data_IF_892942751291
#
_entry.id   IF_892942751291
#
_cell.length_a   1.000
_cell.length_b   1.000
_cell.length_c   1.000
_cell.angle_alpha   90.00
_cell.angle_beta   90.00
_cell.angle_gamma   90.00
#
_symmetry.space_group_name_H-M   'P 1'
#
loop_
_entity.id
_entity.type
_entity.pdbx_description
1 polymer ?
#
# COMPACT_ATOMS: atom_id res chain seq x y z
N UNK A 1 -0.51 -6.48 8.75
CA UNK A 1 -1.06 -8.06 8.00
C UNK A 1 -2.42 -8.11 8.03
N UNK A 2 -3.29 -8.15 9.00
CA UNK A 2 -4.78 -8.37 8.93
C UNK A 2 -5.55 -7.78 7.76
N UNK A 3 -5.04 -6.14 8.17
CA UNK A 3 -5.82 -5.10 7.67
C UNK A 3 -5.49 -5.52 6.14
N UNK A 4 -4.72 -5.52 5.84
CA UNK A 4 -3.94 -5.67 4.18
C UNK A 4 -4.70 -6.62 3.54
N UNK A 5 -4.59 -7.85 3.94
CA UNK A 5 -5.65 -9.29 3.47
C UNK A 5 -7.01 -9.18 3.64
N UNK A 6 -7.63 -8.33 4.40
CA UNK A 6 -9.08 -7.75 4.49
C UNK A 6 -9.03 -6.50 3.39
N UNK A 7 -8.08 -5.93 3.55
CA UNK A 7 -8.51 -5.11 1.63
C UNK A 7 -8.56 -6.16 0.84
N UNK A 8 -7.54 -6.82 0.45
CA UNK A 8 -7.56 -7.38 -0.79
C UNK A 8 -8.88 -8.47 -0.55
N UNK A 9 -9.33 -8.96 0.02
CA UNK A 9 -10.60 -9.92 0.24
C UNK A 9 -11.57 -9.02 -0.38
N UNK A 10 -12.08 -7.78 0.61
CA UNK A 10 -12.90 -7.12 0.40
C UNK A 10 -12.90 -6.40 -1.60
N UNK A 11 -11.85 -5.88 -1.46
CA UNK A 11 -11.68 -6.01 -3.90
C UNK A 11 -12.05 -6.90 -4.40
N UNK A 12 -11.97 -8.35 -4.16
CA UNK A 12 -12.03 -8.91 -5.11
C UNK A 12 -13.63 -9.46 -4.47
N UNK A 13 -14.39 -9.39 -3.24
CA UNK A 13 -15.49 -9.45 -2.96
C UNK A 13 -16.26 -8.23 -4.22
N UNK A 14 -15.80 -7.20 -4.62
CA UNK A 14 -16.66 -6.66 -5.00
C UNK A 14 -16.42 -6.71 -6.85
N UNK A 15 -15.35 -7.14 -6.80
CA UNK A 15 -14.79 -7.24 -8.50
C UNK A 15 -15.50 -8.68 -9.09
N UNK A 16 -15.84 -9.98 -7.56
CA UNK A 16 -16.24 -11.25 -8.44
C UNK A 16 -17.24 -11.49 -6.92
N UNK A 17 -18.65 -11.46 -6.77
CA UNK A 17 -19.18 -11.44 -5.71
C UNK A 17 -19.23 -13.09 -5.68
N UNK A 18 -19.53 -13.14 -5.27
CA UNK A 18 -19.76 -15.01 -4.36
C UNK A 18 -18.52 -15.73 -4.99
N UNK A 19 -17.15 -15.62 -4.77
CA UNK A 19 -16.02 -16.21 -5.36
C UNK A 19 -15.99 -17.29 -3.67
N UNK A 20 -14.83 -18.60 -4.05
CA UNK A 20 -14.65 -19.30 -2.79
C UNK A 20 -13.84 -18.69 -1.85
N UNK A 21 -13.69 -18.55 -0.63
CA UNK A 21 -12.79 -18.16 -0.02
C UNK A 21 -11.28 -18.52 -0.27
N UNK A 22 -10.89 -17.65 -0.52
CA UNK A 22 -9.28 -17.29 -0.90
C UNK A 22 -8.06 -17.41 0.64
N UNK A 23 -7.37 -18.19 0.48
CA UNK A 23 -6.19 -18.49 1.53
C UNK A 23 -5.07 -16.98 1.77
N UNK A 24 -4.85 -17.14 2.98
CA UNK A 24 -4.52 -15.75 3.52
C UNK A 24 -2.77 -15.80 2.43
N UNK A 25 -2.21 -17.12 2.13
CA UNK A 25 -1.12 -17.39 1.15
C UNK A 25 -1.47 -16.59 -0.21
N UNK A 26 -2.14 -17.15 -0.82
CA UNK A 26 -3.18 -16.45 -2.02
C UNK A 26 -2.69 -14.74 -1.62
N UNK A 27 -3.73 -14.22 -0.86
CA UNK A 27 -3.49 -13.01 -0.40
C UNK A 27 -2.80 -11.68 -0.34
N UNK A 28 -1.56 -12.75 0.03
CA UNK A 28 -0.16 -12.37 0.71
C UNK A 28 0.98 -12.62 -1.00
N UNK A 29 0.50 -12.93 -1.88
CA UNK A 29 1.03 -13.24 -3.37
C UNK A 29 1.14 -11.58 -4.15
N UNK A 30 2.73 -11.49 -4.16
CA UNK A 30 2.46 -9.85 -5.20
C UNK A 30 1.55 -10.32 -6.32
N UNK A 31 2.05 -11.42 -7.09
CA UNK A 31 1.08 -11.24 -8.42
C UNK A 31 -0.51 -11.72 -8.61
N UNK A 32 -1.17 -12.13 -7.66
CA UNK A 32 -2.47 -12.23 -7.09
C UNK A 32 -2.88 -10.93 -6.75
N UNK A 33 -2.25 -9.82 -6.25
CA UNK A 33 -2.66 -8.54 -5.46
C UNK A 33 -2.08 -7.46 -7.00
N UNK A 34 -1.28 -7.63 -7.78
CA UNK A 34 -1.12 -7.36 -9.03
C UNK A 34 -2.62 -7.30 -9.70
N UNK A 35 -2.73 -8.59 -10.16
CA UNK A 35 -4.63 -8.68 -10.77
C UNK A 35 -5.75 -8.17 -10.10
N UNK A 36 -5.70 -8.00 -8.87
CA UNK A 36 -6.74 -6.97 -7.88
C UNK A 36 -6.10 -5.69 -8.42
N UNK A 37 -5.04 -5.49 -8.46
CA UNK A 37 -4.72 -3.93 -8.22
C UNK A 37 -4.80 -3.22 -10.38
N UNK A 38 -4.83 -4.06 -11.14
CA UNK A 38 -5.41 -3.91 -12.44
C UNK A 38 -6.74 -4.01 -12.60
N UNK A 39 -7.63 -4.82 -12.11
CA UNK A 39 -9.13 -4.60 -11.86
C UNK A 39 -9.87 -3.78 -11.75
N UNK A 40 -9.26 -2.97 -10.02
CA UNK A 40 -9.54 -2.07 -9.38
C UNK A 40 -9.13 -0.66 -9.82
N UNK A 41 -7.96 -0.57 -11.06
CA UNK A 41 -7.77 0.04 -11.48
C UNK A 41 -8.75 0.18 -13.44
N UNK A 42 -9.31 -0.66 -13.72
CA UNK A 42 -10.20 -0.70 -14.47
C UNK A 42 -9.24 -1.00 -15.69
N UNK A 43 -8.18 -1.49 -15.83
CA UNK A 43 -7.46 -1.44 -16.92
C UNK A 43 -7.62 -3.19 -17.49
N UNK A 44 -7.92 -4.13 -16.56
CA UNK A 44 -7.88 -5.19 -17.07
C UNK A 44 -9.00 -5.90 -16.24
N UNK A 45 -9.86 -7.16 -16.69
CA UNK A 45 -10.96 -7.95 -16.10
C UNK A 45 -9.77 -8.60 -14.62
N UNK A 46 -10.51 -8.72 -14.04
CA UNK A 46 -10.24 -9.93 -12.62
C UNK A 46 -10.39 -11.45 -13.17
N UNK A 47 -9.12 -12.03 -13.48
CA UNK A 47 -9.29 -13.41 -13.82
C UNK A 47 -8.19 -14.43 -12.70
N UNK A 48 -9.26 -15.04 -11.98
CA UNK A 48 -8.36 -16.08 -11.24
C UNK A 48 -7.21 -16.97 -12.14
N UNK A 49 -5.85 -16.68 -11.81
CA UNK A 49 -4.50 -17.66 -12.16
C UNK A 49 -4.04 -18.68 -11.21
N UNK A 50 -3.35 -19.51 -11.70
CA UNK A 50 -2.94 -20.33 -10.48
C UNK A 50 -1.66 -19.32 -10.53
N UNK A 51 -1.37 -18.64 -9.38
CA UNK A 51 0.20 -18.29 -9.09
C UNK A 51 1.03 -18.83 -7.83
N UNK A 52 0.23 -20.49 -7.65
CA UNK A 52 0.68 -20.82 -6.57
C UNK A 52 2.76 -20.37 -6.43
N UNK A 53 3.13 -20.34 -5.33
CA UNK A 53 4.91 -19.96 -5.35
C UNK A 53 5.10 -20.82 -4.46
N UNK A 54 4.12 -21.55 -3.72
CA UNK A 54 4.66 -22.81 -3.01
C UNK A 54 5.97 -23.45 -3.31
N UNK A 55 5.71 -23.85 -4.56
CA UNK A 55 6.49 -25.09 -5.28
C UNK A 55 7.73 -23.88 -5.64
N UNK A 56 8.01 -23.13 -5.52
CA UNK A 56 8.86 -22.16 -6.20
C UNK A 56 10.15 -21.44 -5.06
N UNK A 57 9.33 -20.84 -3.78
CA UNK A 57 9.86 -20.00 -2.67
C UNK A 57 10.20 -21.24 -1.36
N UNK A 58 11.36 -20.60 -0.97
CA UNK A 58 12.07 -20.65 0.90
C UNK A 58 11.43 -19.86 1.66
N UNK A 59 10.82 -20.12 2.88
CA UNK A 59 10.63 -19.47 3.78
C UNK A 59 11.56 -18.93 4.82
N UNK A 60 11.83 -17.79 4.70
CA UNK A 60 13.27 -17.15 5.40
C UNK A 60 12.11 -16.66 7.12
N UNK A 61 12.24 -17.33 8.00
CA UNK A 61 11.87 -16.39 9.47
C UNK A 61 12.53 -14.70 9.35
N UNK A 62 11.24 -14.53 9.66
CA UNK A 62 11.25 -12.72 9.65
C UNK A 62 10.35 -12.51 11.08
N UNK A 63 10.75 -12.97 12.59
CA UNK A 63 10.15 -13.00 14.05
C UNK A 63 9.08 -13.37 13.62
N UNK A 64 7.87 -12.75 14.30
CA UNK A 64 6.72 -13.27 13.96
C UNK A 64 5.84 -13.69 12.66
N UNK A 65 6.42 -13.35 11.24
CA UNK A 65 6.42 -13.65 10.20
C UNK A 65 7.41 -14.53 9.17
N UNK A 66 7.15 -14.63 8.44
CA UNK A 66 7.98 -15.86 7.82
C UNK A 66 8.43 -14.31 6.27
N UNK A 67 9.57 -14.52 5.61
CA UNK A 67 9.70 -13.75 4.25
C UNK A 67 9.75 -14.91 3.18
N UNK A 68 8.80 -15.03 1.77
CA UNK A 68 9.53 -16.01 1.04
C UNK A 68 10.21 -15.38 0.03
N UNK A 69 11.21 -15.99 -0.35
CA UNK A 69 12.08 -15.65 -1.26
C UNK A 69 11.95 -17.06 -2.35
N UNK A 70 12.27 -16.36 -4.04
CA UNK A 70 12.72 -16.84 -4.70
C UNK A 70 13.54 -17.55 -5.20
N UNK A 71 13.58 -18.68 -4.66
CA UNK A 71 14.99 -19.97 -5.13
C UNK A 71 14.82 -20.78 -5.90
N UNK A 72 13.48 -21.39 -6.35
CA UNK A 72 13.16 -22.53 -6.75
C UNK A 72 13.22 -22.89 -8.44
N UNK A 73 13.61 -23.88 -9.04
CA UNK A 73 13.80 -23.81 -10.92
C UNK A 73 13.21 -23.19 -11.21
N UNK A 74 11.89 -23.14 -11.20
CA UNK A 74 10.40 -22.18 -11.56
C UNK A 74 10.40 -20.95 -11.52
N UNK A 75 10.70 -20.31 -10.50
CA UNK A 75 10.87 -19.25 -10.06
C UNK A 75 10.76 -18.11 -11.11
N UNK A 76 11.16 -18.27 -11.96
CA UNK A 76 12.21 -17.06 -12.82
C UNK A 76 10.86 -17.20 -13.78
N UNK A 77 10.37 -18.23 -14.55
CA UNK A 77 9.30 -18.39 -15.27
C UNK A 77 8.02 -17.65 -15.35
N UNK A 78 7.71 -18.06 -13.77
CA UNK A 78 6.20 -17.62 -13.06
C UNK A 78 6.62 -16.38 -12.83
N UNK A 79 7.55 -15.46 -12.53
CA UNK A 79 7.71 -14.12 -12.37
C UNK A 79 8.38 -13.53 -13.24
N UNK A 80 8.46 -13.83 -14.58
CA UNK A 80 9.06 -13.13 -15.98
C UNK A 80 8.14 -12.11 -16.10
N UNK A 81 6.74 -11.70 -16.62
CA UNK A 81 5.93 -11.09 -16.57
C UNK A 81 5.67 -10.23 -15.91
N UNK A 82 6.42 -9.91 -14.49
CA UNK A 82 6.37 -9.13 -13.10
C UNK A 82 7.96 -8.50 -13.56
N UNK A 83 9.17 -9.14 -13.73
CA UNK A 83 10.22 -8.46 -14.23
C UNK A 83 10.24 -7.71 -15.32
N UNK A 84 9.70 -8.36 -16.18
CA UNK A 84 9.71 -7.86 -17.57
C UNK A 84 8.61 -5.97 -17.27
N UNK A 85 8.15 -6.23 -16.70
CA UNK A 85 6.29 -4.66 -16.10
C UNK A 85 8.14 -4.11 -15.57
N UNK A 86 8.42 -4.50 -14.01
CA UNK A 86 9.04 -3.74 -13.71
C UNK A 86 10.66 -3.05 -13.99
N UNK A 87 11.23 -4.02 -15.14
CA UNK A 87 12.00 -3.25 -15.81
C UNK A 87 11.61 -2.35 -16.61
N UNK A 88 10.54 -2.74 -17.56
CA UNK A 88 10.17 -1.43 -18.51
C UNK A 88 9.57 0.08 -17.56
N UNK A 89 9.86 -0.28 -16.08
CA UNK A 89 9.24 1.36 -15.45
C UNK A 89 10.64 1.82 -15.14
N UNK A 90 11.64 1.10 -15.14
CA UNK A 90 12.68 1.66 -14.83
C UNK A 90 13.46 2.30 -15.66
N UNK A 91 12.82 2.19 -16.92
CA UNK A 91 13.40 2.58 -18.25
C UNK A 91 15.18 2.28 -18.60
N UNK A 92 15.28 1.16 -18.19
CA UNK A 92 16.47 0.25 -18.24
C UNK A 92 16.85 -0.14 -19.58
N UNK A 93 17.74 -0.43 -20.42
CA UNK A 93 18.09 -0.46 -21.75
C UNK A 93 18.49 -2.19 -21.76
N UNK A 94 18.25 -3.17 -22.70
CA UNK A 94 18.29 -4.78 -22.80
C UNK A 94 16.98 -4.68 -22.29
N UNK A 95 17.33 -6.49 -22.10
CA UNK A 95 16.60 -7.59 -21.44
C UNK A 95 16.39 -7.15 -20.19
N UNK A 96 15.09 -7.68 -19.43
CA UNK A 96 14.80 -7.87 -17.94
C UNK A 96 15.49 -8.57 -17.37
N UNK A 97 15.81 -8.69 -16.18
CA UNK A 97 16.95 -9.44 -15.36
C UNK A 97 16.21 -10.66 -15.14
N UNK A 98 17.47 -11.55 -14.86
CA UNK A 98 16.91 -12.86 -14.32
C UNK A 98 17.07 -13.67 -13.01
N UNK A 99 16.42 -14.18 -12.59
CA UNK A 99 16.53 -14.65 -10.96
C UNK A 99 17.74 -15.51 -10.88
N UNK A 100 18.09 -15.27 -9.90
CA UNK A 100 19.42 -16.48 -9.51
C UNK A 100 18.38 -17.43 -8.52
N UNK A 101 18.41 -18.63 -9.21
CA UNK A 101 17.64 -19.84 -8.34
C UNK A 101 18.97 -20.75 -8.05
N UNK A 102 18.67 -21.85 -6.40
CA UNK A 102 19.46 -22.74 -6.38
C UNK A 102 20.94 -22.19 -5.57
N UNK A 103 21.21 -20.79 -5.50
CA UNK A 103 22.09 -20.70 -4.12
C UNK A 103 21.99 -20.52 -3.09
N UNK A 104 22.79 -20.98 -2.92
CA UNK A 104 22.58 -21.69 -1.26
C UNK A 104 22.93 -20.13 0.07
N UNK A 105 24.19 -20.03 -0.62
CA UNK A 105 25.11 -18.82 -0.13
C UNK A 105 24.01 -17.30 -0.19
N UNK A 106 23.57 -17.03 -1.19
CA UNK A 106 22.65 -16.26 -1.36
C UNK A 106 21.80 -15.89 -0.37
N UNK A 107 20.77 -17.29 -0.30
CA UNK A 107 19.89 -17.64 0.74
C UNK A 107 20.29 -17.50 1.68
N UNK A 108 21.47 -18.07 2.46
CA UNK A 108 21.97 -17.40 4.01
C UNK A 108 22.01 -16.17 3.86
N UNK A 109 22.54 -15.57 3.14
CA UNK A 109 22.73 -13.81 3.16
C UNK A 109 21.83 -13.07 3.40
N UNK A 110 20.72 -13.58 2.40
CA UNK A 110 19.31 -13.34 2.86
C UNK A 110 18.99 -13.45 3.99
N UNK A 111 18.81 -14.70 4.71
CA UNK A 111 18.22 -14.75 5.73
C UNK A 111 19.07 -13.82 6.70
N UNK A 112 20.89 -13.99 7.03
CA UNK A 112 21.35 -12.95 8.09
C UNK A 112 20.96 -11.75 7.80
N UNK A 113 20.40 -11.12 6.39
CA UNK A 113 19.96 -9.88 6.40
C UNK A 113 18.66 -9.15 6.82
N UNK A 114 17.77 -10.23 6.71
CA UNK A 114 16.04 -10.16 7.48
C UNK A 114 16.75 -9.82 9.21
N UNK A 115 17.33 -10.58 9.75
CA UNK A 115 17.46 -10.70 10.78
C UNK A 115 18.41 -9.82 11.49
N UNK A 116 19.15 -9.44 10.48
CA UNK A 116 20.13 -7.74 10.62
C UNK A 116 19.44 -6.46 11.14
N UNK A 117 18.10 -6.82 9.85
CA UNK A 117 17.34 -5.39 10.14
C UNK A 117 16.82 -5.33 11.71
N UNK A 118 16.30 -6.62 11.85
CA UNK A 118 15.67 -6.60 13.73
C UNK A 118 16.74 -6.38 14.46
N UNK A 119 17.73 -6.58 14.59
CA UNK A 119 18.84 -6.20 14.63
C UNK A 119 19.34 -5.14 15.44
N UNK A 120 19.26 -4.26 14.28
CA UNK A 120 20.03 -2.72 14.15
C UNK A 120 18.76 -1.96 14.34
N UNK A 121 17.57 -2.11 14.00
CA UNK A 121 16.09 -1.09 14.40
C UNK A 121 15.02 -2.24 14.29
N UNK A 122 14.82 -2.66 15.44
CA UNK A 122 13.32 -3.39 15.65
C UNK A 122 12.32 -3.08 15.09
N UNK A 123 12.29 -1.72 15.64
CA UNK A 123 10.69 -0.92 15.44
C UNK A 123 10.63 -0.56 13.61
N UNK A 124 11.61 -0.67 13.11
CA UNK A 124 11.48 -0.56 11.06
C UNK A 124 11.15 -1.72 10.97
N UNK A 125 12.01 -2.46 11.57
CA UNK A 125 11.55 -4.20 11.34
C UNK A 125 10.36 -4.50 11.22
N UNK A 126 9.40 -3.82 12.55
CA UNK A 126 8.11 -4.54 12.70
C UNK A 126 7.11 -4.01 12.01
N UNK A 127 7.56 -2.50 11.77
CA UNK A 127 6.39 -1.75 10.50
C UNK A 127 6.89 -2.45 9.32
N UNK A 128 8.18 -2.49 8.91
CA UNK A 128 8.26 -2.40 7.09
C UNK A 128 8.19 -3.96 6.84
N UNK A 129 8.70 -4.97 7.73
CA UNK A 129 8.90 -6.59 7.30
C UNK A 129 7.58 -7.27 6.71
N UNK A 130 6.10 -6.45 7.63
CA UNK A 130 5.30 -6.96 7.08
C UNK A 130 4.57 -6.31 5.66
N UNK A 131 5.37 -5.62 5.04
CA UNK A 131 5.06 -4.99 3.70
C UNK A 131 5.80 -6.05 3.08
N UNK A 132 6.93 -6.67 2.92
CA UNK A 132 7.14 -7.47 2.24
C UNK A 132 6.95 -9.03 2.23
N UNK A 133 6.28 -9.18 1.13
CA UNK A 133 5.43 -10.47 1.04
C UNK A 133 6.75 -11.55 -0.10
N UNK A 134 7.51 -11.05 -0.93
CA UNK A 134 8.49 -12.12 -1.43
C UNK A 134 9.62 -11.03 -1.98
N UNK A 135 10.75 -11.58 -1.26
CA UNK A 135 11.66 -11.08 -2.37
C UNK A 135 12.71 -11.80 -2.74
N UNK A 136 13.18 -11.39 -4.11
CA UNK A 136 14.01 -12.34 -5.42
C UNK A 136 15.16 -11.62 -5.52
N UNK A 137 16.11 -12.68 -5.63
CA UNK A 137 17.41 -12.30 -5.91
C UNK A 137 17.94 -12.20 -7.16
N UNK A 138 18.30 -11.22 -7.92
CA UNK A 138 18.84 -11.14 -9.05
C UNK A 138 20.13 -11.96 -9.54
N UNK A 139 20.19 -12.27 -10.72
CA UNK A 139 21.57 -12.95 -11.25
C UNK A 139 22.25 -11.54 -11.62
N UNK A 140 23.62 -11.29 -10.99
CA UNK A 140 24.12 -10.03 -11.21
C UNK A 140 24.70 -10.02 -12.70
N UNK A 141 25.04 -11.28 -13.73
CA UNK A 141 25.05 -10.91 -15.21
C UNK A 141 24.14 -10.50 -15.63
N UNK A 142 22.60 -10.56 -15.54
CA UNK A 142 21.86 -9.88 -15.76
C UNK A 142 21.01 -8.62 -15.21
N UNK A 143 21.32 -8.90 -14.05
CA UNK A 143 20.47 -6.90 -13.42
C UNK A 143 20.79 -5.75 -13.90
N UNK A 144 22.44 -5.75 -14.53
CA UNK A 144 22.27 -4.49 -15.33
C UNK A 144 23.18 -3.24 -14.29
N UNK A 145 23.44 -3.62 -12.82
CA UNK A 145 23.68 -2.84 -11.80
C UNK A 145 22.77 -2.57 -10.97
N UNK A 146 21.31 -2.88 -11.19
CA UNK A 146 20.59 -2.52 -10.31
C UNK A 146 20.32 -3.01 -8.90
N UNK A 147 20.92 -2.28 -7.75
CA UNK A 147 20.90 -2.73 -6.62
C UNK A 147 19.66 -3.59 -5.75
N UNK A 148 18.83 -2.61 -5.95
CA UNK A 148 17.11 -2.60 -5.72
C UNK A 148 16.30 -2.54 -5.90
N UNK A 149 14.85 -3.12 -6.00
CA UNK A 149 13.90 -2.45 -7.13
C UNK A 149 12.27 -2.70 -6.58
N UNK A 150 11.23 -1.87 -6.20
CA UNK A 150 10.24 -2.66 -6.17
C UNK A 150 9.35 -1.74 -6.92
N UNK A 151 8.08 -2.50 -7.20
CA UNK A 151 6.84 -1.43 -8.03
C UNK A 151 5.50 -1.44 -6.78
N UNK A 152 4.80 -0.48 -7.61
CA UNK A 152 3.29 0.15 -7.13
C UNK A 152 2.99 -1.13 -7.77
N UNK A 153 2.63 -1.79 -8.28
CA UNK A 153 2.37 -2.95 -9.29
C UNK A 153 1.88 -4.00 -8.85
N UNK A 154 3.05 -4.54 -8.18
CA UNK A 154 3.24 -5.92 -7.67
C UNK A 154 3.60 -5.54 -6.24
N UNK A 155 2.63 -5.03 -5.21
CA UNK A 155 2.58 -4.99 -3.57
C UNK A 155 3.01 -5.98 -2.86
N UNK A 156 4.51 -6.27 -2.19
CA UNK A 156 5.00 -7.18 -1.27
C UNK A 156 5.61 -7.84 -2.40
N UNK A 157 6.22 -7.14 -3.45
CA UNK A 157 7.17 -8.18 -4.75
C UNK A 157 8.76 -6.73 -4.07
N UNK A 158 10.17 -7.31 -3.54
CA UNK A 158 11.17 -6.88 -3.36
C UNK A 158 12.08 -7.12 -4.32
N UNK A 159 12.55 -6.92 -5.07
CA UNK A 159 13.88 -6.95 -6.09
C UNK A 159 15.43 -6.59 -5.55
N UNK A 160 16.03 -7.50 -5.52
CA UNK A 160 17.84 -7.32 -5.14
C UNK A 160 18.70 -7.78 -5.85
N UNK A 161 19.90 -7.13 -6.51
CA UNK A 161 20.98 -7.92 -6.86
C UNK A 161 21.37 -9.05 -5.91
N UNK A 162 22.26 -9.83 -6.32
CA UNK A 162 23.16 -10.69 -5.58
C UNK A 162 23.55 -10.09 -4.48
N UNK A 163 23.52 -10.14 -3.06
CA UNK A 163 24.03 -9.30 -1.63
C UNK A 163 25.31 -10.04 -1.68
N UNK A 164 26.21 -9.38 -1.48
CA UNK A 164 27.51 -9.43 -0.78
C UNK A 164 27.90 -9.60 0.73
N UNK A 165 26.52 -8.78 1.29
CA UNK A 165 26.85 -8.22 2.67
C UNK A 165 25.16 -8.87 3.16
N UNK A 166 24.65 -8.64 4.56
CA UNK A 166 23.54 -8.94 5.04
C UNK A 166 23.27 -7.10 5.43
N UNK A 167 24.05 -6.42 5.06
CA UNK A 167 23.50 -5.12 5.34
C UNK A 167 23.21 -5.04 3.85
N UNK A 168 23.35 -5.24 2.71
CA UNK A 168 22.71 -5.11 1.29
C UNK A 168 21.25 -5.28 1.61
N UNK A 169 21.18 -6.72 1.95
CA UNK A 169 19.78 -7.31 2.32
C UNK A 169 18.89 -5.97 3.29
N UNK A 170 20.05 -5.88 4.18
CA UNK A 170 18.76 -4.83 5.71
C UNK A 170 18.63 -3.52 5.13
N UNK A 171 19.48 -2.86 3.85
CA UNK A 171 19.14 -2.06 2.94
C UNK A 171 17.93 -2.14 2.27
N UNK A 172 17.93 -3.18 1.61
CA UNK A 172 16.79 -3.32 0.44
C UNK A 172 15.60 -3.06 1.07
N UNK A 173 15.66 -4.25 2.30
CA UNK A 173 14.41 -4.18 2.99
C UNK A 173 13.76 -2.86 3.30
N UNK A 174 14.71 -1.87 3.86
CA UNK A 174 14.33 -0.62 4.70
C UNK A 174 13.55 0.26 3.46
N UNK A 175 14.47 0.42 2.30
CA UNK A 175 14.72 1.17 1.51
C UNK A 175 12.91 0.55 0.63
N UNK A 176 13.22 -0.59 -0.08
CA UNK A 176 11.57 -1.23 -0.54
C UNK A 176 11.02 -1.31 -0.24
N UNK A 177 10.73 -1.84 1.54
CA UNK A 177 9.96 -2.23 2.51
C UNK A 177 8.81 -0.78 2.92
N UNK A 178 9.58 0.47 2.59
CA UNK A 178 9.03 1.80 3.11
C UNK A 178 8.26 1.68 1.64
N UNK A 179 9.01 2.01 0.32
CA UNK A 179 8.10 1.99 -0.53
C UNK A 179 6.60 0.98 -0.57
N UNK A 180 6.76 -0.50 0.12
CA UNK A 180 5.76 -1.35 -0.41
C UNK A 180 4.36 -0.85 0.81
N UNK A 181 4.88 -0.06 1.89
CA UNK A 181 3.78 0.10 2.80
C UNK A 181 3.46 1.45 2.15
N UNK A 182 3.63 2.41 1.54
CA UNK A 182 2.89 3.15 0.73
C UNK A 182 2.09 2.68 -0.25
N UNK A 183 2.70 1.83 -0.94
CA UNK A 183 2.04 1.06 -2.74
C UNK A 183 0.41 0.24 -1.83
N UNK A 184 0.58 0.10 -0.82
CA UNK A 184 -0.79 -0.87 0.19
C UNK A 184 -1.61 0.67 0.85
N UNK A 185 -1.20 2.00 0.56
CA UNK A 185 -2.33 2.86 0.86
C UNK A 185 -2.66 3.39 -0.06
N UNK A 186 -1.75 3.43 -1.10
CA UNK A 186 -2.05 4.07 -2.22
C UNK A 186 -3.79 3.30 -3.24
N UNK A 187 -3.81 2.03 -2.61
CA UNK A 187 -4.96 1.36 -2.90
C UNK A 187 -6.12 1.93 -2.90
N UNK A 188 -5.89 2.48 -1.68
CA UNK A 188 -7.59 3.14 -0.82
C UNK A 188 -8.05 4.24 -0.85
N UNK A 189 -6.90 4.90 -1.52
CA UNK A 189 -6.89 6.82 -1.44
C UNK A 189 -5.91 6.86 -2.46
N UNK A 190 -5.99 8.41 -3.24
CA UNK A 190 -5.36 8.97 -3.84
C UNK A 190 -4.62 10.12 -2.49
N UNK A 191 -3.09 9.83 -3.03
CA UNK A 191 -2.50 10.89 -2.33
C UNK A 191 -2.30 12.24 -2.36
N UNK A 192 -2.66 12.23 -3.86
CA UNK A 192 -2.14 13.58 -4.87
C UNK A 192 -3.95 14.41 -4.88
N UNK A 193 -4.23 15.50 -5.29
CA UNK A 193 -5.35 15.67 -5.93
C UNK A 193 -5.21 15.68 -7.00
N UNK A 194 -6.17 15.52 -7.85
CA UNK A 194 -6.52 14.95 -8.95
C UNK A 194 -6.00 15.70 -10.25
N UNK A 195 -5.67 17.02 -10.31
CA UNK A 195 -5.83 18.10 -10.93
C UNK A 195 -4.11 18.88 -10.53
N UNK A 196 -3.80 18.93 -9.39
CA UNK A 196 -2.94 20.03 -8.99
C UNK A 196 -1.71 19.75 -9.28
N UNK A 197 -1.06 18.34 -9.33
CA UNK A 197 0.68 17.97 -9.41
C UNK A 197 0.84 17.94 -11.16
N UNK A 198 0.01 18.06 -11.45
CA UNK A 198 0.71 18.24 -12.94
C UNK A 198 1.68 19.14 -13.67
N UNK A 199 2.89 19.17 -14.01
CA UNK A 199 3.88 19.93 -14.56
C UNK A 199 4.53 20.14 -13.14
N UNK A 200 4.69 19.63 -12.03
CA UNK A 200 5.28 20.20 -10.90
C UNK A 200 6.30 18.95 -10.78
N UNK A 201 7.38 18.92 -10.95
CA UNK A 201 8.70 18.26 -11.54
C UNK A 201 9.59 17.86 -10.31
N UNK A 202 10.19 17.12 -9.56
CA UNK A 202 11.34 17.11 -8.74
C UNK A 202 12.64 16.57 -9.22
N UNK A 203 13.65 17.30 -9.25
CA UNK A 203 15.16 16.99 -9.91
C UNK A 203 15.79 17.12 -8.58
N UNK A 204 16.16 15.57 -8.78
CA UNK A 204 17.13 15.38 -7.04
C UNK A 204 18.26 15.78 -7.60
N UNK A 205 19.19 16.59 -7.33
CA UNK A 205 20.62 16.83 -6.73
C UNK A 205 21.94 15.52 -7.51
N UNK A 206 21.49 14.44 -7.19
CA UNK A 206 21.95 12.97 -7.61
C UNK A 206 21.63 11.88 -8.56
N UNK A 207 20.27 12.38 -9.25
CA UNK A 207 20.17 11.84 -10.43
C UNK A 207 19.87 12.53 -11.39
N UNK A 208 19.87 12.27 -12.74
CA UNK A 208 19.30 12.65 -14.33
C UNK A 208 17.98 12.83 -14.09
N UNK A 209 17.05 11.62 -12.88
CA UNK A 209 15.65 11.35 -13.12
C UNK A 209 14.73 12.51 -12.79
N UNK A 210 13.61 13.15 -13.36
CA UNK A 210 12.45 13.77 -12.89
C UNK A 210 11.37 13.29 -12.41
N UNK A 211 10.94 13.24 -11.36
CA UNK A 211 9.82 12.92 -10.38
C UNK A 211 8.65 13.94 -10.58
N UNK A 212 7.98 12.85 -10.22
CA UNK A 212 6.29 13.79 -10.12
C UNK A 212 6.32 13.26 -8.59
N UNK A 213 5.39 14.63 -8.28
CA UNK A 213 5.24 15.02 -6.67
C UNK A 213 5.08 13.36 -6.29
N UNK A 214 4.19 12.36 -6.79
CA UNK A 214 3.76 11.01 -6.06
C UNK A 214 5.19 9.83 -5.71
N UNK A 215 5.79 10.12 -6.88
CA UNK A 215 7.17 9.83 -6.75
C UNK A 215 8.15 10.22 -5.94
N UNK A 216 7.77 11.53 -5.62
CA UNK A 216 8.81 12.38 -4.44
C UNK A 216 8.36 11.94 -2.87
N UNK A 217 6.83 12.17 -2.97
CA UNK A 217 6.80 11.46 -1.63
C UNK A 217 6.92 10.17 -0.85
N UNK A 218 6.64 9.17 -2.35
CA UNK A 218 6.96 7.64 -1.83
C UNK A 218 9.07 7.73 -1.68
N UNK A 219 9.62 8.65 -2.25
CA UNK A 219 11.20 8.63 -1.84
C UNK A 219 11.17 9.22 -0.77
N UNK A 220 10.35 10.13 -0.19
CA UNK A 220 10.67 11.44 0.93
C UNK A 220 10.82 10.07 2.17
N UNK A 221 9.87 9.09 2.05
CA UNK A 221 9.47 8.43 3.11
C UNK A 221 10.79 7.39 3.84
N UNK A 222 10.94 6.52 2.12
CA UNK A 222 11.74 5.76 1.90
C UNK A 222 12.94 6.00 2.41
N UNK A 223 13.75 7.39 2.23
CA UNK A 223 14.75 8.00 2.41
C UNK A 223 15.31 8.36 4.27
N UNK A 224 13.88 8.85 4.69
CA UNK A 224 13.37 8.91 5.99
C UNK A 224 13.66 7.64 6.33
N UNK A 225 13.15 6.82 6.08
CA UNK A 225 13.44 5.07 7.22
C UNK A 225 15.07 4.75 6.92
N UNK A 226 15.41 4.81 5.39
CA UNK A 226 16.96 4.88 5.71
C UNK A 226 17.83 5.38 6.55
N UNK A 227 17.34 6.80 6.66
CA UNK A 227 18.27 7.85 7.49
C UNK A 227 17.73 7.63 9.11
N UNK A 228 17.08 6.58 9.29
CA UNK A 228 16.46 6.65 10.82
C UNK A 228 17.51 5.28 11.01
N UNK A 229 17.39 4.38 9.77
CA UNK A 229 18.36 2.98 10.00
C UNK A 229 19.80 3.69 10.21
N UNK A 230 19.97 4.28 9.35
CA UNK A 230 21.29 4.51 9.19
C UNK A 230 22.25 5.36 10.83
N UNK A 231 21.06 6.15 11.33
CA UNK A 231 21.54 6.79 12.51
C UNK A 231 21.91 5.63 13.18
N UNK A 232 20.81 4.30 13.45
CA UNK A 232 20.93 3.22 14.02
C UNK A 232 22.01 2.64 13.99
N UNK A 233 22.41 1.90 13.14
CA UNK A 233 23.43 1.43 12.61
C UNK A 233 24.94 2.12 12.78
N UNK A 234 25.13 3.44 12.99
CA UNK A 234 26.16 4.48 13.35
C UNK A 234 25.87 4.05 14.81
N UNK A 235 24.99 4.36 15.70
CA UNK A 235 24.95 3.70 17.26
C UNK A 235 25.19 2.86 17.83
N UNK A 236 25.12 1.94 16.88
CA UNK A 236 25.95 0.23 17.55
C UNK A 236 27.50 0.49 16.77
N UNK A 237 28.05 1.06 15.98
CA UNK A 237 29.46 1.29 15.62
C UNK A 237 29.83 -0.08 14.20
N UNK A 238 28.30 -0.01 13.59
CA UNK A 238 28.53 -1.07 12.81
C UNK A 238 28.96 -0.18 11.01
N UNK A 239 29.15 1.05 11.07
CA UNK A 239 29.18 1.60 9.69
C UNK A 239 30.40 1.05 8.95
N UNK A 240 31.33 0.66 9.22
CA UNK A 240 32.83 -0.25 8.78
C UNK A 240 32.14 -1.75 8.13
N UNK A 241 30.96 -2.03 8.65
CA UNK A 241 30.62 -3.07 7.68
C UNK A 241 29.30 -3.31 6.21
N UNK A 242 29.11 -1.50 5.98
CA UNK A 242 28.64 -1.20 5.45
C UNK A 242 29.18 -1.65 3.88
N UNK A 243 28.72 -1.98 3.06
CA UNK A 243 29.17 -1.85 1.24
C UNK A 243 29.59 -0.81 0.96
N UNK A 244 30.37 -0.92 -0.33
CA UNK A 244 30.98 0.93 -0.67
C UNK A 244 29.41 1.08 -1.74
N UNK A 245 28.39 0.45 -2.03
CA UNK A 245 27.46 1.37 -2.94
C UNK A 245 26.28 1.54 -1.63
N UNK A 246 26.84 1.64 -0.39
CA UNK A 246 25.53 1.63 0.38
C UNK A 246 25.03 3.28 0.59
N UNK A 247 23.85 3.30 0.48
CA UNK A 247 23.39 4.51 0.30
C UNK A 247 22.75 5.13 1.59
N UNK A 248 23.55 4.49 2.79
CA UNK A 248 22.61 4.80 4.16
C UNK A 248 23.56 6.12 4.67
N UNK A 249 25.24 6.28 4.35
CA UNK A 249 25.59 7.35 4.17
C UNK A 249 25.41 8.10 3.50
N UNK A 250 23.96 8.61 2.51
CA UNK A 250 23.40 9.53 1.80
C UNK A 250 21.70 9.79 2.33
N UNK A 251 21.49 9.24 3.18
CA UNK A 251 20.02 8.22 3.52
C UNK A 251 19.25 9.99 4.00
N UNK A 252 20.29 10.83 4.95
CA UNK A 252 20.14 11.58 5.58
C UNK A 252 19.69 13.17 4.39
N UNK A 253 20.58 13.37 4.02
CA UNK A 253 21.04 14.49 3.15
C UNK A 253 19.79 14.40 1.94
N UNK A 254 19.90 13.31 1.01
CA UNK A 254 18.68 13.16 0.45
C UNK A 254 16.93 13.50 1.40
N UNK A 255 16.73 12.55 2.11
CA UNK A 255 15.70 13.02 2.87
C UNK A 255 15.22 14.13 2.71
N UNK A 256 16.83 15.20 3.44
CA UNK A 256 16.31 16.81 3.49
C UNK A 256 15.83 17.18 2.37
N UNK A 257 16.60 16.88 1.43
CA UNK A 257 16.69 18.04 -0.05
C UNK A 257 15.20 17.54 -0.52
N UNK A 258 14.57 16.47 -0.23
CA UNK A 258 13.03 15.85 -0.68
C UNK A 258 12.50 16.85 -0.05
N UNK A 259 12.34 16.42 1.28
CA UNK A 259 11.74 17.00 2.34
C UNK A 259 11.50 18.81 2.30
N UNK A 260 12.47 19.51 1.95
CA UNK A 260 12.55 20.55 2.05
C UNK A 260 11.51 21.19 0.08
N UNK A 261 11.69 20.43 -0.81
CA UNK A 261 11.20 20.16 -1.72
C UNK A 261 9.52 20.10 -1.34
N UNK A 262 9.22 19.18 -0.77
CA UNK A 262 7.98 19.07 -0.21
C UNK A 262 7.07 20.16 0.32
N UNK A 263 7.89 20.47 1.51
CA UNK A 263 7.30 21.09 1.89
C UNK A 263 7.18 22.65 1.11
N UNK A 264 7.97 23.24 -0.24
CA UNK A 264 7.46 24.25 -0.91
C UNK A 264 6.26 23.90 -1.58
N UNK A 265 5.69 23.19 -1.42
CA UNK A 265 4.46 22.03 -2.67
C UNK A 265 3.27 21.67 -1.58
N UNK A 266 3.65 22.06 -0.53
CA UNK A 266 2.45 21.57 0.23
C UNK A 266 1.25 21.73 0.12
N UNK A 267 0.61 22.54 -0.92
CA UNK A 267 -0.84 22.98 -1.32
C UNK A 267 -1.26 22.42 -2.67
N UNK A 268 -0.23 21.54 -2.36
CA UNK A 268 -0.83 20.17 -3.90
C UNK A 268 -1.23 18.81 -2.90
N UNK A 269 -0.72 19.02 -1.97
CA UNK A 269 -0.65 17.40 -1.15
C UNK A 269 -1.76 17.61 -0.83
N UNK A 270 -2.96 16.35 -0.78
CA UNK A 270 -3.98 16.29 0.24
C UNK A 270 -3.39 16.12 1.79
N UNK A 271 -4.51 16.38 2.75
CA UNK A 271 -4.56 16.31 4.27
C UNK A 271 -3.79 15.31 4.52
N UNK A 272 -3.66 13.47 4.21
CA UNK A 272 -3.39 12.57 4.42
C UNK A 272 -1.76 13.03 4.11
N UNK A 273 -1.28 13.15 2.71
CA UNK A 273 -0.24 13.52 2.42
C UNK A 273 0.79 14.84 3.28
N UNK A 274 -0.05 15.47 3.60
CA UNK A 274 0.46 17.10 4.16
C UNK A 274 0.97 16.58 5.61
N UNK A 275 0.18 15.78 6.45
CA UNK A 275 0.49 15.20 7.39
C UNK A 275 1.65 14.14 7.99
N UNK A 276 1.50 13.29 6.75
CA UNK A 276 2.87 12.23 6.86
C UNK A 276 4.06 13.04 6.27
N UNK A 277 3.74 14.52 6.18
CA UNK A 277 5.30 15.19 5.27
C UNK A 277 5.88 15.84 6.43
N UNK A 278 4.89 16.75 7.41
CA UNK A 278 5.35 17.34 8.32
C UNK A 278 5.70 16.23 9.79
N UNK A 279 4.75 14.79 9.69
CA UNK A 279 5.59 13.96 10.84
C UNK A 279 6.97 13.81 10.21
N UNK A 280 6.75 13.28 9.48
CA UNK A 280 8.68 12.74 8.94
C UNK A 280 9.24 13.70 8.63
N UNK A 281 9.15 15.15 8.82
CA UNK A 281 10.22 16.32 9.24
C UNK A 281 10.30 16.57 10.81
N UNK A 282 9.25 15.97 11.58
CA UNK A 282 9.60 16.15 12.70
C UNK A 282 9.62 17.76 13.65
N UNK A 283 9.23 18.62 12.58
CA UNK A 283 8.70 20.21 12.74
C UNK A 283 8.26 20.57 14.09
N UNK A 284 6.97 20.05 14.55
CA UNK A 284 6.24 19.97 15.34
C UNK A 284 5.09 20.91 14.84
N UNK A 285 4.86 21.13 13.56
CA UNK A 285 4.08 22.40 12.50
C UNK A 285 2.74 21.16 11.94
N UNK A 286 2.99 19.75 12.26
CA UNK A 286 2.26 18.91 11.96
C UNK A 286 0.80 19.82 11.81
N UNK A 287 -0.71 19.47 10.78
CA UNK A 287 -1.53 19.73 10.63
C UNK A 287 -2.46 19.43 12.14
N UNK A 288 -3.09 20.09 12.72
CA UNK A 288 -3.82 19.77 13.63
C UNK A 288 -4.59 18.71 13.13
N UNK A 289 -4.71 17.61 14.46
CA UNK A 289 -5.38 16.10 13.86
C UNK A 289 -6.38 16.34 12.95
N UNK A 290 -6.72 16.04 11.84
CA UNK A 290 -7.64 16.66 10.04
C UNK A 290 -9.11 16.65 10.85
N UNK A 291 -9.07 17.92 11.32
CA UNK A 291 -10.80 18.22 11.94
C UNK A 291 -11.48 17.49 11.15
N UNK A 292 -12.23 16.35 11.67
CA UNK A 292 -13.41 15.57 10.48
C UNK A 292 -14.12 16.82 9.55
N UNK A 293 -14.40 16.33 8.33
CA UNK A 293 -15.03 16.92 7.32
C UNK A 293 -16.32 17.27 7.50
N UNK A 294 -16.89 18.11 8.53
CA UNK A 294 -17.77 18.81 9.25
C UNK A 294 -18.88 19.01 8.05
N UNK A 295 -19.74 18.52 7.27
CA UNK A 295 -20.90 19.14 6.04
C UNK A 295 -21.93 19.02 7.11
N UNK A 296 -22.75 20.04 7.03
CA UNK A 296 -24.05 20.14 7.12
C UNK A 296 -24.83 19.44 6.65
N UNK A 297 -25.65 17.84 7.58
CA UNK A 297 -26.29 17.34 6.89
C UNK A 297 -28.16 17.91 7.20
N UNK A 298 -28.69 17.15 6.68
CA UNK A 298 -30.20 17.68 6.46
C UNK A 298 -31.14 17.21 7.65
N UNK A 299 -32.23 17.47 8.60
CA UNK A 299 -32.90 16.83 8.96
C UNK A 299 -33.28 15.49 8.18
N UNK A 300 -33.59 14.33 9.12
CA UNK A 300 -33.92 13.01 8.01
C UNK A 300 -33.40 12.19 8.73
N UNK A 301 -33.83 10.79 8.34
CA UNK A 301 -33.39 9.10 8.59
C UNK A 301 -32.28 8.89 7.74
N UNK A 302 -31.05 8.78 8.20
CA UNK A 302 -29.75 8.20 7.48
C UNK A 302 -29.89 6.63 7.71
N UNK A 303 -29.57 5.91 6.59
CA UNK A 303 -29.20 4.56 6.66
C UNK A 303 -27.79 3.87 5.64
N UNK A 304 -27.17 2.94 6.16
CA UNK A 304 -26.14 2.50 5.42
C UNK A 304 -26.53 2.43 3.94
N UNK A 305 -25.89 2.33 3.01
CA UNK A 305 -26.20 2.17 1.31
C UNK A 305 -25.91 0.97 1.29
N UNK A 306 -27.39 0.41 0.44
CA UNK A 306 -27.20 -1.30 0.64
C UNK A 306 -26.66 -1.82 -0.09
N UNK A 307 -25.79 -1.32 -0.88
CA UNK A 307 -24.53 -1.77 -2.15
C UNK A 307 -23.36 -1.66 -1.18
N UNK A 308 -23.44 -1.18 0.09
CA UNK A 308 -21.75 -1.18 0.53
C UNK A 308 -21.54 -2.57 1.40
N UNK A 309 -20.72 -2.74 1.54
CA UNK A 309 -19.87 -4.14 2.00
C UNK A 309 -18.93 -3.62 2.83
N UNK A 310 -19.09 -4.29 4.68
CA UNK A 310 -18.19 -3.97 5.35
C UNK A 310 -17.39 -5.07 6.06
N UNK A 311 -16.47 -4.71 6.59
CA UNK A 311 -15.48 -5.73 7.48
C UNK A 311 -15.24 -5.02 8.35
N UNK A 312 -15.11 -5.39 9.80
CA UNK A 312 -14.61 -4.69 10.70
C UNK A 312 -13.15 -5.84 11.64
N UNK A 313 -12.26 -4.79 11.74
CA UNK A 313 -11.00 -4.99 11.97
C UNK A 313 -11.18 -5.33 13.59
N UNK A 314 -10.92 -6.31 14.18
CA UNK A 314 -10.99 -6.87 16.04
C UNK A 314 -10.33 -5.76 16.40
N UNK A 315 -8.85 -5.84 15.63
CA UNK A 315 -7.60 -5.51 16.74
C UNK A 315 -7.96 -4.25 16.73
N UNK A 316 -8.18 -3.34 15.65
CA UNK A 316 -7.45 -2.37 15.61
C UNK A 316 -9.10 -1.19 15.73
N UNK A 317 -10.08 -2.05 15.69
CA UNK A 317 -11.47 -1.08 16.13
C UNK A 317 -11.26 -0.71 14.32
N UNK A 318 -10.76 -0.44 13.46
CA UNK A 318 -11.04 0.16 11.80
C UNK A 318 -12.17 -0.76 11.35
N UNK A 319 -12.62 -0.08 10.44
CA UNK A 319 -13.76 -0.80 9.32
C UNK A 319 -13.03 -0.13 7.74
N UNK A 320 -13.36 -1.16 7.27
CA UNK A 320 -13.28 -1.28 5.70
C UNK A 320 -14.65 -1.36 5.29
N UNK A 321 -14.86 -0.42 4.63
CA UNK A 321 -15.96 -0.18 3.50
C UNK A 321 -15.83 -0.37 2.43
N UNK A 322 -16.64 -1.03 1.44
CA UNK A 322 -16.51 -1.06 -0.04
C UNK A 322 -17.90 -0.96 -0.71
N UNK A 323 -17.71 0.12 -1.72
CA UNK A 323 -19.04 0.14 -2.82
C UNK A 323 -18.30 -0.30 -3.88
N UNK A 324 -19.48 -1.13 -4.82
CA UNK A 324 -19.00 -1.53 -5.98
C UNK A 324 -20.02 -0.69 -7.22
N UNK A 325 -18.89 -0.87 -8.12
CA UNK A 325 -18.94 0.50 -9.23
C UNK A 325 -18.20 -0.18 -10.16
N UNK A 326 -18.47 0.89 -11.22
CA UNK A 326 -17.56 0.73 -12.43
C UNK A 326 -16.07 0.53 -12.18
N UNK A 327 -15.15 1.72 -11.32
CA UNK A 327 -14.05 1.18 -9.79
C UNK A 327 -14.98 1.01 -8.91
N UNK A 328 -14.17 -0.31 -8.56
CA UNK A 328 -14.38 -0.15 -6.75
C UNK A 328 -14.09 0.58 -6.10
N UNK A 329 -14.79 1.33 -4.45
CA UNK A 329 -14.30 2.18 -3.50
C UNK A 329 -14.02 1.17 -2.82
N UNK A 330 -12.63 1.68 -1.96
CA UNK A 330 -12.55 1.26 -0.94
C UNK A 330 -12.24 1.75 0.07
N UNK A 331 -12.44 2.24 1.67
CA UNK A 331 -12.62 3.20 2.25
C UNK A 331 -12.21 2.57 3.64
N UNK A 332 -11.26 2.95 4.65
CA UNK A 332 -10.58 2.93 5.65
C UNK A 332 -11.40 3.92 6.56
N UNK A 333 -12.45 3.14 7.43
CA UNK A 333 -13.16 4.41 8.51
C UNK A 333 -12.42 3.90 9.91
N UNK A 334 -11.93 4.70 10.94
CA UNK A 334 -11.81 4.90 12.36
C UNK A 334 -12.50 5.86 12.87
N UNK A 335 -12.68 5.65 14.40
CA UNK A 335 -13.07 6.30 15.27
C UNK A 335 -14.03 6.43 15.04
N UNK A 336 -15.16 7.58 15.57
CA UNK A 336 -16.37 7.93 15.17
C UNK A 336 -17.27 7.40 13.78
N UNK A 337 -16.00 7.84 12.67
CA UNK A 337 -16.84 7.36 11.20
C UNK A 337 -16.68 5.94 11.86
N UNK A 338 -16.04 4.44 12.10
CA UNK A 338 -16.17 3.60 11.76
C UNK A 338 -17.38 2.86 12.94
N UNK A 339 -17.70 3.60 14.03
CA UNK A 339 -18.89 3.84 15.27
C UNK A 339 -20.40 4.17 14.81
N UNK A 340 -20.31 5.31 13.79
CA UNK A 340 -21.42 5.66 12.94
C UNK A 340 -21.85 3.88 12.20
N UNK A 341 -20.46 3.92 11.36
CA UNK A 341 -21.13 2.98 10.15
C UNK A 341 -22.02 1.83 10.94
N UNK A 342 -20.97 1.25 12.12
CA UNK A 342 -21.71 0.29 12.64
C UNK A 342 -22.88 0.18 13.36
N UNK A 343 -23.17 1.53 13.81
CA UNK A 343 -24.66 1.29 14.31
C UNK A 343 -25.51 1.91 13.11
N UNK A 344 -25.39 2.38 12.06
CA UNK A 344 -25.91 2.18 10.99
C UNK A 344 -26.49 1.16 10.09
N UNK A 345 -25.65 -0.01 9.84
CA UNK A 345 -25.66 -1.49 10.18
C UNK A 345 -26.67 -2.13 10.88
N UNK A 346 -26.81 -1.99 11.99
CA UNK A 346 -27.32 -2.29 13.26
C UNK A 346 -28.65 -2.29 13.27
N UNK A 347 -29.09 -0.74 12.02
CA UNK A 347 -30.36 -0.30 12.30
C UNK A 347 -30.80 0.50 11.11
N UNK A 348 -31.47 -0.98 10.16
CA UNK A 348 -32.12 -1.23 8.77
C UNK A 348 -33.06 -0.36 8.45
N UNK A 349 -33.72 0.56 9.70
CA UNK A 349 -34.76 1.16 8.76
C UNK A 349 -34.18 3.07 9.26
N UNK A 350 -32.42 3.17 9.43
CA UNK A 350 -31.87 3.97 9.64
C UNK A 350 -32.20 4.51 11.32
N UNK A 351 -31.40 5.86 11.60
CA UNK A 351 -31.71 6.49 12.24
C UNK A 351 -31.50 7.91 12.08
N UNK A 352 -32.49 8.70 13.25
CA UNK A 352 -32.82 10.24 12.90
C UNK A 352 -31.55 10.99 13.52
N UNK A 353 -31.26 11.93 13.41
CA UNK A 353 -30.04 13.09 13.32
C UNK A 353 -30.25 12.78 15.30
N UNK A 354 -31.50 12.94 16.08
CA UNK A 354 -31.76 12.91 17.14
C UNK A 354 -30.95 11.25 17.81
N UNK A 355 -31.33 10.40 17.13
CA UNK A 355 -30.33 9.19 17.47
C UNK A 355 -29.46 8.81 17.26
N UNK A 356 -28.56 9.90 15.72
CA UNK A 356 -26.87 9.47 15.99
C UNK A 356 -26.54 10.51 16.91
N UNK A 357 -26.74 11.70 17.47
CA UNK A 357 -26.52 12.14 18.22
C UNK A 357 -25.07 13.77 17.71
N UNK A 358 -25.19 14.61 18.45
CA UNK A 358 -24.39 15.96 18.01
C UNK A 358 -22.95 15.17 17.26
N UNK A 359 -22.60 14.16 18.30
CA UNK A 359 -20.86 14.10 17.88
C UNK A 359 -20.88 13.20 16.79
N UNK A 360 -21.81 12.45 16.87
CA UNK A 360 -21.43 11.22 15.19
C UNK A 360 -22.25 12.21 14.25
N UNK A 361 -23.01 13.15 14.45
CA UNK A 361 -23.60 14.13 13.20
C UNK A 361 -22.32 14.82 12.96
N UNK A 362 -21.00 15.20 13.35
CA UNK A 362 -20.38 15.89 12.84
C UNK A 362 -19.55 14.68 11.25
N UNK A 363 -18.94 13.67 11.86
CA UNK A 363 -18.66 12.75 10.50
C UNK A 363 -19.99 12.48 9.65
N UNK A 364 -20.97 12.51 9.79
CA UNK A 364 -21.76 11.90 8.96
C UNK A 364 -22.24 12.43 7.45
N UNK A 365 -21.58 13.56 7.74
CA UNK A 365 -21.43 14.25 6.39
C UNK A 365 -20.43 14.34 5.31
N UNK A 366 -19.64 13.83 5.85
CA UNK A 366 -18.25 12.92 5.18
C UNK A 366 -18.89 11.49 4.55
N UNK A 367 -19.56 11.09 5.60
CA UNK A 367 -20.14 9.34 5.12
C UNK A 367 -21.27 9.57 3.78
N UNK A 368 -21.69 10.39 3.99
CA UNK A 368 -22.63 11.00 2.54
C UNK A 368 -22.05 11.77 1.59
N UNK A 369 -21.23 12.14 1.70
CA UNK A 369 -20.28 12.87 0.69
C UNK A 369 -19.57 11.23 -0.16
N UNK A 370 -19.10 11.00 0.59
CA UNK A 370 -18.34 9.40 0.13
C UNK A 370 -19.03 8.46 -0.18
N UNK A 371 -20.83 8.74 -0.83
CA UNK A 371 -21.83 7.63 -0.18
C UNK A 371 -22.11 6.81 0.32
N UNK A 372 -21.48 6.70 1.20
CA UNK A 372 -21.30 5.50 2.03
C UNK A 372 -22.31 4.85 2.73
N UNK A 373 -23.37 6.17 3.53
CA UNK A 373 -24.67 6.62 4.04
C UNK A 373 -25.75 7.56 2.84
N UNK A 374 -26.92 7.35 2.93
CA UNK A 374 -28.30 7.74 2.43
C UNK A 374 -29.44 8.36 3.03
N UNK A 375 -29.67 9.93 2.62
CA UNK A 375 -30.95 9.86 3.25
C UNK A 375 -32.13 9.02 2.96
N UNK A 376 -32.82 8.34 4.20
CA UNK A 376 -34.16 7.45 4.00
C UNK A 376 -35.53 8.35 3.07
N UNK A 377 -36.55 8.18 2.47
CA UNK A 377 -37.60 8.45 1.91
C UNK A 377 -38.04 9.05 3.39
N UNK A 378 -38.79 10.16 3.31
CA UNK A 378 -39.64 10.31 4.67
C UNK A 378 -40.89 9.89 4.02
N UNK A 379 -41.01 8.42 4.38
CA UNK A 379 -42.88 7.57 3.53
C UNK A 379 -42.28 6.27 3.66
N UNK A 380 -41.62 6.03 4.45
CA UNK A 380 -41.72 4.46 4.99
C UNK A 380 -42.21 3.73 4.00
N UNK A 381 -42.22 3.30 2.67
CA UNK A 381 -42.26 2.28 2.17
C UNK A 381 -41.41 2.04 0.49
N UNK A 382 -40.79 1.39 0.65
CA UNK A 382 -39.93 1.03 -0.70
C UNK A 382 -40.50 0.15 -1.76
N UNK A 383 -41.25 0.90 -2.32
CA UNK A 383 -42.24 0.24 -3.68
C UNK A 383 -41.35 -1.17 -3.74
N UNK A 384 -41.71 -1.97 -3.87
CA UNK A 384 -40.86 -3.22 -4.90
C UNK A 384 -42.06 -3.11 -5.66
N UNK A 385 -41.52 -2.89 -6.88
CA UNK A 385 -42.03 -2.38 -8.58
C UNK A 385 -41.05 -2.82 -9.50
N UNK A 386 -40.90 -4.44 -9.76
CA UNK A 386 -40.49 -4.16 -11.05
C UNK A 386 -39.71 -4.14 -12.46
N UNK A 387 -37.97 -3.72 -11.73
CA UNK A 387 -37.50 -3.87 -13.23
C UNK A 387 -38.10 -5.38 -14.11
N UNK A 388 -39.32 -4.54 -15.00
CA UNK A 388 -39.69 -5.26 -16.15
C UNK A 388 -38.99 -4.74 -17.48
N UNK A 389 -37.90 -4.96 -17.82
CA UNK A 389 -36.89 -4.76 -18.92
C UNK A 389 -37.71 -5.20 -19.71
N UNK A 390 -38.49 -4.45 -20.92
CA UNK A 390 -39.43 -5.00 -22.01
C UNK A 390 -38.42 -4.06 -23.24
N UNK A 391 -37.41 -4.79 -23.55
CA UNK A 391 -37.05 -4.53 -25.06
C UNK A 391 -37.95 -4.22 -26.23
N UNK A 392 -38.30 -3.52 -26.19
CA UNK A 392 -38.41 -2.48 -27.89
C UNK A 392 -37.43 -2.01 -28.55
N UNK A 393 -37.57 -2.61 -30.04
CA UNK A 393 -36.05 -2.57 -30.70
C UNK A 393 -36.52 -1.68 -31.47
N UNK A 394 -35.28 -1.02 -32.37
CA UNK A 394 -35.16 -0.82 -33.79
C UNK A 394 -34.01 -1.34 -34.46
#
# INVERSE_FOLDING_TARGET
MEERRALYRMALDLLQPGHERIPAEQLDNPLFRFRIGEALAGRLPFVAADDDLGGVTTAVPAGSSTLAVATGAGAHDLLAEALRIIHAQSRSAGAPPRLLTGDDEALATVAAGVDKVREVSPALADDLLAHVSLLVVLDPATSGGLVSASSRLFPGLVLIDRPASPYDVAEAIIHEGAHQKLFDFAITRPFLGADIAEGRVFRPSWSSGVWPVEQVLAAFHAYSCLAQFAGDVARRGETAELGPDSLLSHARERATEIGTWLAGEEDTLEIDAQWLLHTLLCDGNGPEEPTPVTRPVQAGRYVLDPLVRMTRMEATGRVLVGRPGDTPELHWLDGKAAELTIRLREAPFGLSLSEIGAELSAVLGGLVDATLVRAAPAGGVLSSSDGSFTSEGN
#
